data_IF_341624572988
#
_entry.id   IF_341624572988
#
_cell.length_a   1.000
_cell.length_b   1.000
_cell.length_c   1.000
_cell.angle_alpha   90.00
_cell.angle_beta   90.00
_cell.angle_gamma   90.00
#
_symmetry.space_group_name_H-M   'P 1'
#
loop_
_entity.id
_entity.type
_entity.pdbx_description
1 polymer ?
#
# COMPACT_ATOMS: atom_id res chain seq x y z
N UNK A 1 30.69 16.27 -9.92
CA UNK A 1 29.68 16.09 -9.66
C UNK A 1 28.26 16.49 -10.00
N UNK A 2 28.43 15.49 -11.68
CA UNK A 2 27.06 15.08 -12.44
C UNK A 2 27.34 13.17 -12.66
N UNK A 3 25.92 13.13 -11.45
CA UNK A 3 25.55 11.61 -11.77
C UNK A 3 24.79 11.42 -10.63
N UNK A 4 23.54 10.59 -11.22
CA UNK A 4 21.98 10.58 -10.36
C UNK A 4 21.60 11.22 -10.34
N UNK A 5 20.63 11.62 -11.21
CA UNK A 5 18.69 12.04 -11.03
C UNK A 5 18.74 10.42 -12.25
N UNK A 6 18.88 9.32 -12.63
CA UNK A 6 17.77 8.45 -13.81
C UNK A 6 16.50 8.60 -13.11
N UNK A 7 15.65 9.49 -13.50
CA UNK A 7 14.45 9.74 -13.34
C UNK A 7 13.56 8.18 -13.61
N UNK A 8 13.26 7.33 -12.58
CA UNK A 8 12.38 5.95 -13.10
C UNK A 8 10.97 6.42 -13.68
N UNK A 9 10.83 6.89 -14.82
CA UNK A 9 9.82 6.94 -15.53
C UNK A 9 8.88 5.62 -15.76
N UNK A 10 7.93 5.88 -14.66
CA UNK A 10 6.89 4.52 -15.01
C UNK A 10 5.31 5.71 -15.18
N UNK A 11 5.31 5.24 -17.16
CA UNK A 11 4.05 5.01 -17.26
C UNK A 11 3.21 4.13 -16.63
N UNK A 12 1.58 4.88 -16.45
CA UNK A 12 0.82 3.68 -15.90
C UNK A 12 -0.44 3.64 -16.77
N UNK A 13 -1.05 2.61 -17.09
CA UNK A 13 -2.84 2.60 -18.01
C UNK A 13 -3.82 2.68 -16.83
N UNK A 14 -5.03 3.19 -17.22
CA UNK A 14 -6.16 3.37 -16.42
C UNK A 14 -6.94 1.70 -16.54
N UNK A 15 -7.34 1.19 -15.44
CA UNK A 15 -8.44 -0.25 -15.82
C UNK A 15 -9.01 0.58 -14.68
N UNK A 16 -10.59 -0.20 -15.13
CA UNK A 16 -11.92 0.23 -14.34
C UNK A 16 -11.93 -0.79 -13.46
N UNK A 17 -12.42 -0.97 -12.72
CA UNK A 17 -12.39 -1.94 -11.37
C UNK A 17 -14.47 -1.96 -11.21
N UNK A 18 -14.80 -2.88 -12.21
CA UNK A 18 -16.11 -3.41 -11.47
C UNK A 18 -17.24 -2.31 -11.98
N UNK A 19 -18.51 -3.00 -12.66
CA UNK A 19 -19.73 -2.58 -13.41
C UNK A 19 -20.35 -1.82 -12.52
N UNK A 20 -20.29 -1.67 -11.27
CA UNK A 20 -21.57 -1.14 -9.83
C UNK A 20 -21.30 0.27 -9.55
N UNK A 21 -19.86 0.85 -9.69
CA UNK A 21 -19.32 1.62 -9.16
C UNK A 21 -17.65 2.07 -9.09
N UNK A 22 -17.38 2.53 -10.76
CA UNK A 22 -15.99 2.29 -10.66
C UNK A 22 -14.82 3.05 -10.09
N UNK A 23 -14.48 2.49 -9.25
CA UNK A 23 -13.37 3.20 -8.46
C UNK A 23 -12.12 3.60 -9.43
N UNK A 24 -12.09 4.88 -9.23
CA UNK A 24 -10.87 5.49 -10.08
C UNK A 24 -9.97 5.02 -9.36
N UNK A 25 -8.80 4.35 -10.12
CA UNK A 25 -7.68 3.77 -9.84
C UNK A 25 -6.36 5.22 -9.88
N UNK A 26 -5.53 5.87 -8.98
CA UNK A 26 -4.83 6.75 -9.30
C UNK A 26 -3.60 6.14 -8.72
N UNK A 27 -2.11 6.28 -9.46
CA UNK A 27 -1.16 5.95 -9.07
C UNK A 27 -0.27 7.04 -8.66
N UNK A 28 0.38 6.84 -7.55
CA UNK A 28 1.82 8.06 -7.22
C UNK A 28 2.55 8.23 -8.05
N UNK A 29 3.10 9.57 -8.58
CA UNK A 29 3.13 10.21 -9.53
C UNK A 29 4.56 10.71 -8.92
N UNK A 30 5.85 10.60 -9.54
CA UNK A 30 7.02 11.73 -8.81
C UNK A 30 6.52 12.89 -8.87
N UNK A 31 7.05 14.05 -7.73
CA UNK A 31 6.99 15.23 -7.99
C UNK A 31 7.45 15.84 -8.73
N UNK A 32 7.61 16.50 -9.66
CA UNK A 32 8.19 17.71 -10.82
C UNK A 32 7.54 18.73 -10.54
N UNK A 33 8.46 20.05 -11.09
CA UNK A 33 7.52 21.10 -11.50
C UNK A 33 6.64 21.24 -12.36
N UNK A 34 6.85 20.64 -13.38
CA UNK A 34 6.20 21.15 -14.27
C UNK A 34 4.71 19.90 -13.98
N UNK A 35 4.85 18.88 -13.43
CA UNK A 35 3.99 17.89 -13.02
C UNK A 35 3.13 18.15 -12.13
N UNK A 36 3.22 19.19 -11.27
CA UNK A 36 2.62 19.92 -9.98
C UNK A 36 1.89 21.00 -10.44
N UNK A 37 2.75 22.18 -11.27
CA UNK A 37 2.80 23.68 -11.91
C UNK A 37 0.71 23.53 -11.74
N UNK A 38 -0.07 23.14 -12.14
CA UNK A 38 -1.40 23.55 -12.19
C UNK A 38 -2.48 23.32 -10.75
N UNK A 39 -1.22 22.96 -10.01
CA UNK A 39 -1.32 22.39 -8.57
C UNK A 39 -1.50 23.69 -7.45
N UNK A 40 0.30 23.84 -7.78
CA UNK A 40 1.26 24.61 -7.18
C UNK A 40 2.38 24.89 -7.13
N UNK A 41 3.14 25.34 -6.26
CA UNK A 41 4.46 25.41 -6.61
C UNK A 41 5.63 24.45 -5.83
N UNK A 42 6.80 23.74 -5.92
CA UNK A 42 7.34 23.25 -5.46
C UNK A 42 8.98 24.09 -4.96
N UNK A 43 9.50 24.19 -3.74
CA UNK A 43 10.26 24.62 -2.95
C UNK A 43 11.45 23.68 -2.16
N UNK A 44 12.61 23.27 -3.10
CA UNK A 44 13.21 21.86 -2.74
C UNK A 44 14.48 22.83 -1.89
N UNK A 45 14.43 23.67 -0.76
CA UNK A 45 15.75 23.75 -0.03
C UNK A 45 15.31 22.97 1.46
N UNK A 46 16.53 22.30 1.18
CA UNK A 46 16.30 21.20 2.72
C UNK A 46 16.68 21.86 4.00
N UNK A 47 17.28 23.38 3.97
CA UNK A 47 17.07 24.04 5.40
C UNK A 47 15.36 24.29 5.62
N UNK A 48 14.09 24.46 4.98
CA UNK A 48 13.35 24.85 5.10
C UNK A 48 12.71 24.41 6.01
N UNK A 49 12.70 23.05 7.06
CA UNK A 49 11.75 22.77 8.09
C UNK A 49 12.88 23.80 9.34
N UNK A 50 13.43 24.38 9.34
CA UNK A 50 13.51 25.98 10.27
C UNK A 50 12.39 27.01 9.75
N UNK A 51 11.31 26.82 10.44
CA UNK A 51 9.96 27.03 10.77
C UNK A 51 10.43 28.28 11.52
N UNK A 52 11.05 29.56 11.14
CA UNK A 52 11.40 30.56 12.17
C UNK A 52 12.47 30.47 13.12
N UNK A 53 13.16 29.54 13.00
CA UNK A 53 14.14 29.53 13.99
C UNK A 53 13.17 28.83 15.55
N UNK A 54 12.23 28.34 15.24
CA UNK A 54 11.49 27.79 16.49
C UNK A 54 11.63 26.47 16.18
N UNK A 55 11.39 25.68 17.47
CA UNK A 55 11.68 24.39 17.24
C UNK A 55 9.78 23.49 17.39
N UNK A 56 9.26 23.43 16.25
CA UNK A 56 8.14 22.98 16.51
C UNK A 56 8.22 21.05 17.02
N UNK A 57 7.54 20.99 18.10
CA UNK A 57 7.56 19.98 18.55
C UNK A 57 6.06 19.58 18.79
N UNK A 58 5.77 17.72 18.88
CA UNK A 58 4.21 17.35 18.91
C UNK A 58 3.78 18.20 20.12
N UNK A 59 2.69 18.65 19.79
CA UNK A 59 1.49 19.00 21.51
C UNK A 59 1.68 17.53 22.00
N UNK A 60 1.76 17.15 23.46
CA UNK A 60 1.24 16.73 24.31
C UNK A 60 -0.65 16.57 24.71
N UNK A 61 -1.00 17.21 23.72
CA UNK A 61 -2.70 17.59 23.75
C UNK A 61 -3.32 16.52 22.90
N UNK A 62 -4.42 16.01 23.27
CA UNK A 62 -4.97 15.38 21.87
C UNK A 62 -5.09 15.85 20.65
N UNK A 63 -4.95 15.64 19.32
CA UNK A 63 -5.39 16.08 18.41
C UNK A 63 -6.57 16.63 17.86
N UNK A 64 -7.14 17.95 17.70
CA UNK A 64 -8.28 18.56 17.71
C UNK A 64 -9.33 18.15 16.57
N UNK A 65 -8.52 17.55 15.31
CA UNK A 65 -8.54 16.78 14.75
C UNK A 65 -8.14 15.65 14.46
N UNK A 66 -8.94 14.66 13.46
CA UNK A 66 -8.83 13.22 13.20
C UNK A 66 -9.34 12.94 11.85
N UNK A 67 -8.81 11.79 11.21
CA UNK A 67 -9.34 11.41 10.46
C UNK A 67 -8.58 9.66 10.33
N UNK A 68 -9.27 8.68 9.46
CA UNK A 68 -8.37 7.53 9.01
C UNK A 68 -7.42 7.72 8.57
N UNK A 69 -6.13 7.03 9.68
CA UNK A 69 -4.82 7.33 9.67
C UNK A 69 -4.63 8.07 9.77
N UNK A 70 -4.50 9.53 10.36
CA UNK A 70 -4.37 10.72 10.80
C UNK A 70 -4.83 11.34 11.96
N UNK A 71 -4.00 12.60 12.41
CA UNK A 71 -4.12 13.30 13.66
C UNK A 71 -3.30 14.44 13.17
N UNK A 72 -4.30 15.56 13.74
CA UNK A 72 -4.50 16.90 13.28
C UNK A 72 -4.11 17.59 14.75
N UNK A 73 -3.28 19.04 14.92
CA UNK A 73 -3.25 19.79 16.10
C UNK A 73 -2.91 20.82 15.24
N UNK A 74 -3.87 21.79 15.21
CA UNK A 74 -3.84 23.54 14.50
C UNK A 74 -4.77 23.67 14.94
N UNK A 75 -4.83 25.52 15.39
CA UNK A 75 -2.96 25.91 15.26
C UNK A 75 -2.35 25.26 16.11
N UNK A 76 -1.41 25.36 16.04
CA UNK A 76 0.03 25.06 16.68
C UNK A 76 0.98 26.18 17.46
N UNK A 77 1.43 26.99 15.97
CA UNK A 77 2.04 28.06 16.12
C UNK A 77 0.85 29.49 15.15
N UNK A 78 1.61 30.67 15.04
CA UNK A 78 1.22 31.61 14.03
C UNK A 78 2.67 31.26 12.69
N UNK A 79 2.07 31.66 11.83
CA UNK A 79 3.08 31.63 10.88
C UNK A 79 4.08 32.92 10.07
N UNK A 80 4.72 32.95 9.80
CA UNK A 80 5.59 34.37 9.47
C UNK A 80 5.50 33.83 7.65
N UNK A 81 5.31 32.75 7.37
CA UNK A 81 5.18 32.20 6.08
C UNK A 81 4.70 32.90 5.17
N UNK A 82 3.14 32.89 5.71
CA UNK A 82 1.91 33.61 5.68
C UNK A 82 1.32 34.19 6.66
N UNK A 83 1.41 35.61 6.40
CA UNK A 83 1.00 36.97 7.12
C UNK A 83 -0.03 36.45 7.85
N UNK A 84 -0.41 36.95 9.36
CA UNK A 84 -1.58 36.18 9.79
C UNK A 84 -1.67 35.21 9.56
N UNK A 85 -1.47 34.00 9.30
CA UNK A 85 -1.19 32.71 8.97
C UNK A 85 -0.99 31.65 10.33
N UNK A 86 -1.84 30.41 10.11
CA UNK A 86 -1.23 29.60 11.68
C UNK A 86 -0.45 28.49 11.22
N UNK A 87 0.72 27.87 11.88
CA UNK A 87 0.79 26.51 11.67
C UNK A 87 -0.05 25.61 12.23
N UNK A 88 -0.32 24.42 11.72
CA UNK A 88 -0.46 22.79 11.84
C UNK A 88 0.27 21.70 11.94
N UNK A 89 0.51 20.98 12.77
CA UNK A 89 1.00 19.38 12.52
C UNK A 89 0.25 18.45 12.71
N UNK A 90 0.57 17.73 11.09
CA UNK A 90 -0.33 16.24 11.06
C UNK A 90 1.09 15.11 11.50
N UNK A 91 0.30 14.23 12.11
CA UNK A 91 0.51 12.78 11.82
C UNK A 91 0.01 11.45 11.09
N UNK A 92 0.54 11.05 10.56
CA UNK A 92 -0.14 10.43 9.38
C UNK A 92 0.47 9.08 9.38
N UNK A 93 0.06 7.80 9.42
CA UNK A 93 0.13 6.61 9.04
C UNK A 93 0.83 6.04 8.20
N UNK A 94 1.88 5.40 8.19
CA UNK A 94 2.13 4.28 6.66
C UNK A 94 1.64 3.73 6.25
N UNK A 95 1.09 3.80 4.77
CA UNK A 95 -0.27 2.81 4.21
C UNK A 95 0.87 2.30 3.00
N UNK A 96 0.23 1.50 2.80
CA UNK A 96 0.30 0.38 1.50
C UNK A 96 -1.03 -0.38 0.46
N UNK A 97 -1.15 -0.84 -0.47
CA UNK A 97 -2.05 -1.12 -1.27
C UNK A 97 -3.32 -0.10 -1.54
N UNK A 98 -4.20 -0.57 -1.55
CA UNK A 98 -5.58 0.30 -1.95
C UNK A 98 -6.11 1.14 -0.62
N UNK A 99 -6.66 2.59 -0.77
CA UNK A 99 -7.20 3.52 0.65
C UNK A 99 -8.21 3.95 -0.61
N UNK A 100 -9.62 4.41 -0.21
CA UNK A 100 -10.31 4.98 -0.40
C UNK A 100 -10.31 5.96 0.73
N UNK A 101 -10.09 7.46 -0.72
CA UNK A 101 -10.50 8.58 -0.11
C UNK A 101 -11.98 8.89 0.06
N UNK A 102 -12.51 9.07 0.84
CA UNK A 102 -13.77 9.63 1.19
C UNK A 102 -14.13 10.92 0.79
N UNK A 103 -13.46 11.75 0.62
CA UNK A 103 -13.95 13.14 0.58
C UNK A 103 -12.44 14.37 0.13
N UNK A 104 -12.02 15.66 -0.25
CA UNK A 104 -11.53 16.47 0.24
C UNK A 104 -12.19 17.74 0.55
N UNK A 105 -10.60 18.20 1.47
CA UNK A 105 -11.19 19.53 1.70
C UNK A 105 -9.99 20.59 0.81
N UNK A 106 -10.45 22.05 0.86
CA UNK A 106 -9.78 22.88 0.21
C UNK A 106 -9.40 24.24 0.95
N UNK A 107 -8.77 25.18 0.84
CA UNK A 107 -8.48 26.38 1.31
C UNK A 107 -8.50 27.55 0.75
N UNK A 108 -9.37 28.42 0.91
CA UNK A 108 -9.52 29.63 0.38
C UNK A 108 -7.74 30.63 -0.31
N UNK A 109 -6.92 30.37 0.84
CA UNK A 109 -5.72 30.65 1.00
C UNK A 109 -4.76 29.50 0.44
N UNK A 110 -3.24 29.92 0.24
CA UNK A 110 -2.36 29.46 -0.69
C UNK A 110 -2.42 28.65 0.82
N UNK A 111 -2.05 26.97 0.39
CA UNK A 111 -1.28 26.22 1.75
C UNK A 111 -0.12 25.94 1.13
N UNK A 112 0.67 25.92 2.19
CA UNK A 112 2.00 25.11 2.54
C UNK A 112 2.27 23.75 2.91
N UNK A 113 2.45 22.70 2.47
CA UNK A 113 2.58 21.68 3.55
C UNK A 113 4.05 21.09 3.29
N UNK A 114 4.87 20.36 4.11
CA UNK A 114 6.33 20.02 4.33
C UNK A 114 6.56 18.73 5.26
N UNK A 115 6.91 17.65 4.54
CA UNK A 115 7.29 16.31 5.59
C UNK A 115 8.56 16.70 6.04
N UNK A 116 8.32 16.25 7.44
CA UNK A 116 9.63 16.59 8.32
C UNK A 116 10.71 15.24 8.57
N UNK A 117 9.52 14.01 8.50
CA UNK A 117 10.64 12.78 9.16
C UNK A 117 10.56 11.35 8.25
N UNK A 118 9.61 11.87 7.33
CA UNK A 118 9.09 10.82 6.07
C UNK A 118 9.08 11.02 4.87
N UNK A 119 8.41 10.31 3.87
CA UNK A 119 7.69 10.96 2.51
C UNK A 119 6.09 10.35 2.89
N UNK A 120 5.38 11.62 2.34
CA UNK A 120 4.42 11.53 2.11
C UNK A 120 3.21 11.66 0.67
N UNK A 121 2.48 11.31 0.51
CA UNK A 121 1.34 10.98 -1.33
C UNK A 121 0.46 12.07 -0.60
N UNK A 122 0.56 13.51 -1.32
CA UNK A 122 -0.06 14.14 -1.36
C UNK A 122 -1.24 13.95 -2.54
N UNK A 123 -2.54 13.81 -2.30
CA UNK A 123 -3.67 13.73 -3.25
C UNK A 123 -4.38 14.90 -3.41
N UNK A 124 -4.03 15.33 -4.42
CA UNK A 124 -5.04 16.86 -5.35
C UNK A 124 -5.82 16.84 -6.28
N UNK A 125 -6.99 17.81 -6.48
CA UNK A 125 -7.66 17.69 -7.66
C UNK A 125 -7.82 19.48 -7.95
N UNK A 126 -8.04 19.76 -9.06
CA UNK A 126 -8.28 21.04 -9.04
C UNK A 126 -9.49 21.60 -8.68
N UNK A 127 -9.64 22.84 -8.25
CA UNK A 127 -11.02 23.91 -8.02
C UNK A 127 -11.22 24.57 -8.95
N UNK A 128 -12.75 25.09 -9.41
CA UNK A 128 -12.72 25.99 -9.73
C UNK A 128 -12.60 27.08 -9.28
N UNK A 129 -13.63 27.55 -8.12
CA UNK A 129 -13.54 28.77 -7.48
C UNK A 129 -13.93 28.63 -6.13
N UNK A 130 -12.69 28.61 -5.30
CA UNK A 130 -12.21 28.75 -4.17
C UNK A 130 -13.38 28.97 -2.82
N UNK A 131 -14.06 30.31 -3.69
CA UNK A 131 -15.76 31.04 -2.41
C UNK A 131 -16.75 30.17 -3.20
N UNK A 132 -17.26 29.50 -3.75
CA UNK A 132 -18.25 28.45 -4.15
C UNK A 132 -18.16 27.41 -2.98
N UNK A 133 -19.32 27.36 -1.92
CA UNK A 133 -19.70 26.23 -1.00
C UNK A 133 -20.29 25.16 -1.79
N UNK A 134 -20.47 25.27 -3.27
CA UNK A 134 -21.69 24.16 -3.62
C UNK A 134 -20.36 23.24 -4.35
N UNK A 135 -19.27 24.13 -4.53
CA UNK A 135 -18.40 22.63 -5.20
C UNK A 135 -17.94 21.66 -4.80
N UNK A 136 -18.05 20.73 -5.47
CA UNK A 136 -18.06 19.74 -5.29
C UNK A 136 -16.51 19.08 -5.82
N UNK A 137 -15.35 18.29 -4.81
CA UNK A 137 -13.98 17.86 -5.88
C UNK A 137 -14.38 16.66 -6.71
N UNK A 138 -13.91 16.84 -8.24
CA UNK A 138 -14.30 15.94 -9.27
C UNK A 138 -12.85 14.95 -9.28
N UNK A 139 -13.15 13.52 -8.57
CA UNK A 139 -12.50 12.37 -8.61
C UNK A 139 -11.73 12.28 -10.04
N UNK A 140 -12.18 12.03 -11.35
CA UNK A 140 -11.37 11.90 -12.49
C UNK A 140 -10.38 12.93 -12.49
N UNK A 141 -10.49 13.96 -12.15
CA UNK A 141 -8.94 14.74 -11.98
C UNK A 141 -8.10 14.98 -11.10
N UNK A 142 -8.36 14.24 -10.41
CA UNK A 142 -7.38 13.92 -9.21
C UNK A 142 -6.24 13.54 -9.34
N UNK A 143 -5.06 13.85 -8.76
CA UNK A 143 -3.34 13.28 -9.36
C UNK A 143 -3.13 12.63 -7.62
N UNK A 144 -1.83 12.45 -7.36
CA UNK A 144 -1.34 11.94 -6.46
C UNK A 144 0.52 11.84 -6.80
N UNK A 145 0.94 12.53 -5.67
CA UNK A 145 2.32 13.01 -6.46
C UNK A 145 2.86 12.56 -4.14
N UNK A 146 4.03 12.10 -4.93
CA UNK A 146 5.14 11.63 -3.88
C UNK A 146 6.10 13.03 -3.79
N UNK A 147 5.55 13.25 -2.32
CA UNK A 147 6.66 14.42 -1.93
C UNK A 147 8.08 14.13 -0.54
N UNK A 148 9.09 14.04 -1.17
CA UNK A 148 9.71 13.49 -0.05
C UNK A 148 10.01 14.68 0.87
N UNK A 149 10.61 14.00 1.65
CA UNK A 149 10.91 14.75 2.97
C UNK A 149 11.71 16.18 3.00
N UNK A 150 11.47 17.14 3.62
CA UNK A 150 11.84 17.98 3.59
C UNK A 150 11.90 18.69 2.40
N UNK A 151 10.92 18.55 1.23
CA UNK A 151 10.46 19.13 0.34
C UNK A 151 9.06 19.92 0.99
N UNK A 152 8.94 21.57 0.37
CA UNK A 152 8.07 21.91 0.87
C UNK A 152 7.07 22.05 -0.52
N UNK A 153 5.64 21.93 -0.47
CA UNK A 153 5.12 22.03 -1.60
C UNK A 153 4.13 23.89 -0.80
N UNK A 154 3.52 24.15 -2.14
CA UNK A 154 2.63 24.73 -1.92
C UNK A 154 1.47 25.23 -2.83
N UNK A 155 0.29 24.75 -2.38
CA UNK A 155 -0.93 24.07 -2.82
C UNK A 155 -1.91 26.07 -3.46
N UNK A 156 -2.30 26.14 -4.92
CA UNK A 156 -2.82 27.13 -4.69
C UNK A 156 -4.30 27.06 -3.93
N UNK A 157 -4.42 28.55 -4.23
CA UNK A 157 -6.07 28.92 -3.26
C UNK A 157 -7.15 27.84 -4.15
N UNK A 158 -7.92 27.58 -3.71
CA UNK A 158 -9.44 26.22 -3.98
C UNK A 158 -8.91 25.07 -4.51
N UNK A 159 -7.29 25.04 -4.37
CA UNK A 159 -7.27 23.54 -5.06
C UNK A 159 -7.36 22.10 -3.78
N UNK A 160 -8.53 21.06 -4.18
CA UNK A 160 -8.71 20.12 -3.57
C UNK A 160 -7.98 19.34 -2.92
N UNK A 161 -7.62 18.78 -1.79
CA UNK A 161 -6.87 18.05 -1.61
C UNK A 161 -6.84 16.69 -0.05
N UNK A 162 -6.50 15.94 -0.12
CA UNK A 162 -6.68 15.10 0.88
C UNK A 162 -5.21 14.98 2.16
N UNK A 163 -5.82 15.12 3.14
CA UNK A 163 -5.03 14.76 4.04
C UNK A 163 -3.70 13.91 3.86
N UNK A 164 -2.10 14.44 3.91
CA UNK A 164 -1.26 13.49 3.39
C UNK A 164 -1.12 12.40 3.92
N UNK A 165 -0.49 11.19 3.11
CA UNK A 165 -0.60 9.61 3.60
C UNK A 165 0.90 9.42 3.75
N UNK A 166 1.16 9.07 5.21
CA UNK A 166 2.94 8.90 5.22
C UNK A 166 3.13 7.35 4.44
N UNK A 167 4.37 7.48 3.37
CA UNK A 167 4.56 6.18 2.51
C UNK A 167 6.06 5.68 2.93
N UNK A 168 6.45 4.57 2.48
CA UNK A 168 7.92 3.66 2.65
C UNK A 168 8.18 3.61 4.29
N UNK A 169 7.39 3.99 4.84
CA UNK A 169 7.91 3.63 6.74
C UNK A 169 7.30 2.35 6.72
N UNK A 170 7.86 1.44 8.07
CA UNK A 170 7.30 0.05 8.34
C UNK A 170 5.90 0.39 8.82
N UNK A 171 5.36 -0.66 8.81
CA UNK A 171 3.58 -0.56 9.69
C UNK A 171 3.69 -0.22 10.83
N UNK A 172 2.95 0.72 10.73
CA UNK A 172 2.63 1.45 12.35
C UNK A 172 3.07 2.42 12.53
N UNK A 173 4.34 2.61 11.85
CA UNK A 173 5.22 3.99 12.11
C UNK A 173 4.20 4.76 11.60
N UNK A 174 4.81 6.26 11.57
CA UNK A 174 4.20 7.56 11.22
C UNK A 174 4.79 8.16 10.60
N UNK A 175 4.47 9.30 9.60
CA UNK A 175 5.28 10.01 9.03
C UNK A 175 5.17 11.70 9.75
N UNK A 176 5.24 12.90 10.29
CA UNK A 176 4.95 14.18 10.64
C UNK A 176 5.40 15.14 9.32
N UNK A 177 3.94 15.96 8.88
CA UNK A 177 4.15 16.85 8.42
C UNK A 177 3.68 17.97 8.99
N UNK A 178 3.95 19.30 8.42
CA UNK A 178 3.42 20.54 8.73
C UNK A 178 2.60 21.24 7.52
N UNK A 179 1.89 22.13 8.11
CA UNK A 179 1.17 23.16 6.88
C UNK A 179 0.88 24.74 7.91
N UNK A 180 0.77 25.33 6.73
CA UNK A 180 0.88 26.58 6.79
C UNK A 180 -0.24 27.09 6.03
N UNK A 181 -1.44 28.07 6.81
CA UNK A 181 -2.48 28.55 6.10
C UNK A 181 -3.01 30.20 6.71
N UNK A 182 -3.23 30.53 5.79
CA UNK A 182 -4.26 31.79 6.55
C UNK A 182 -5.60 31.83 6.65
N UNK A 183 -5.46 31.90 8.04
CA UNK A 183 -7.10 31.34 8.96
C UNK A 183 -7.89 32.68 8.32
N UNK A 184 -7.36 33.71 8.07
CA UNK A 184 -8.41 35.37 7.82
C UNK A 184 -9.15 34.94 5.78
N UNK A 185 -8.87 33.88 5.57
CA UNK A 185 -9.40 33.91 4.28
C UNK A 185 -10.76 33.13 4.62
N UNK A 186 -11.04 32.64 5.69
CA UNK A 186 -11.78 31.62 6.19
C UNK A 186 -12.65 32.77 6.85
N UNK A 187 -12.62 33.89 7.42
CA UNK A 187 -13.59 34.68 8.39
C UNK A 187 -14.87 35.62 7.40
N UNK A 188 -14.83 35.67 6.04
CA UNK A 188 -16.20 35.71 5.69
C UNK A 188 -17.72 34.54 6.18
N UNK A 189 -18.51 34.60 7.05
CA UNK A 189 -19.43 34.14 7.63
C UNK A 189 -19.76 32.23 7.40
N UNK A 190 -19.58 32.30 6.50
CA UNK A 190 -19.56 30.57 5.66
C UNK A 190 -18.54 29.66 6.53
N UNK A 191 -19.19 28.97 7.79
CA UNK A 191 -18.06 28.00 8.32
C UNK A 191 -17.03 27.03 7.22
N UNK A 192 -15.95 26.83 7.47
CA UNK A 192 -15.27 26.16 7.07
C UNK A 192 -15.85 24.48 6.51
N UNK A 193 -16.22 24.63 4.81
CA UNK A 193 -16.81 23.25 4.41
C UNK A 193 -15.44 22.29 4.38
N UNK A 194 -15.72 21.30 5.95
CA UNK A 194 -15.10 20.13 6.15
C UNK A 194 -14.27 19.37 4.99
N UNK A 195 -14.41 17.81 5.46
CA UNK A 195 -14.12 17.30 4.47
C UNK A 195 -15.40 16.88 3.22
N UNK A 196 -15.34 17.55 2.25
CA UNK A 196 -16.47 17.23 1.54
C UNK A 196 -16.41 16.07 0.68
N UNK A 197 -17.69 15.06 0.48
CA UNK A 197 -17.83 14.08 -0.40
C UNK A 197 -17.71 14.23 -1.65
N UNK A 198 -17.01 13.23 -2.44
CA UNK A 198 -17.15 13.12 -3.96
C UNK A 198 -19.10 13.26 -3.98
N UNK A 199 -19.08 13.37 -5.54
CA UNK A 199 -20.44 13.34 -5.67
C UNK A 199 -21.32 11.70 -5.91
N UNK A 200 -22.08 11.68 -5.24
CA UNK A 200 -22.35 9.82 -4.97
C UNK A 200 -22.34 8.95 -6.05
N UNK A 201 -21.63 9.35 -7.48
CA UNK A 201 -21.73 8.62 -8.42
C UNK A 201 -19.59 8.60 -8.84
N UNK A 202 -19.16 9.36 -7.62
CA UNK A 202 -17.61 8.88 -7.88
C UNK A 202 -17.41 8.36 -6.35
N UNK A 203 -16.04 7.37 -6.64
CA UNK A 203 -15.10 7.36 -5.61
C UNK A 203 -13.93 7.34 -6.30
N UNK A 204 -13.03 7.64 -5.24
CA UNK A 204 -11.71 7.83 -5.44
C UNK A 204 -10.91 6.95 -4.66
N UNK A 205 -10.21 6.21 -5.29
CA UNK A 205 -9.20 4.48 -4.49
C UNK A 205 -7.55 4.69 -5.25
N UNK A 206 -6.58 5.52 -4.18
CA UNK A 206 -5.25 5.30 -4.52
C UNK A 206 -4.80 4.15 -3.90
N UNK A 207 -4.26 3.54 -5.03
CA UNK A 207 -3.05 2.73 -4.61
C UNK A 207 -1.83 2.94 -4.77
N UNK A 208 -0.99 2.91 -3.26
CA UNK A 208 0.65 3.08 -2.71
C UNK A 208 1.19 1.49 -3.02
N UNK A 209 1.61 1.48 -4.17
CA UNK A 209 3.08 0.37 -4.21
C UNK A 209 4.70 0.80 -3.27
N UNK A 210 4.75 0.16 -2.45
CA UNK A 210 5.80 0.03 -1.76
C UNK A 210 6.74 -0.83 -2.75
N UNK A 211 8.05 0.22 -2.81
CA UNK A 211 8.99 -0.57 -3.52
C UNK A 211 9.89 -0.85 -2.88
N UNK A 212 10.52 -2.32 -2.71
CA UNK A 212 11.49 -2.40 -1.78
C UNK A 212 12.92 -1.87 -2.03
N UNK A 213 13.06 -1.58 -0.76
CA UNK A 213 14.01 -0.99 -0.42
C UNK A 213 15.02 -1.98 -0.94
N UNK A 214 16.66 -1.90 -1.65
CA UNK A 214 17.68 -2.71 -2.50
C UNK A 214 18.26 -3.50 -0.73
N UNK A 215 19.24 -4.44 -1.46
CA UNK A 215 19.65 -5.14 -0.34
C UNK A 215 21.21 -4.34 0.26
N UNK A 216 21.60 -3.13 -0.30
CA UNK A 216 22.45 -2.56 0.46
C UNK A 216 21.91 -2.22 1.47
N UNK A 217 23.32 -2.25 2.48
CA UNK A 217 23.04 -1.72 4.06
C UNK A 217 22.65 -3.13 4.78
N UNK A 218 22.27 -3.88 4.31
CA UNK A 218 20.92 -4.79 5.27
C UNK A 218 21.72 -6.25 4.80
N UNK A 219 22.34 -7.28 6.07
CA UNK A 219 22.65 -8.70 6.07
C UNK A 219 21.50 -9.26 6.32
N UNK A 220 21.42 -10.76 5.58
CA UNK A 220 20.68 -11.91 6.02
C UNK A 220 21.35 -12.38 7.14
N UNK A 221 20.44 -12.67 8.27
CA UNK A 221 20.84 -13.56 9.61
C UNK A 221 20.16 -14.68 9.59
N UNK A 222 18.67 -14.57 9.22
CA UNK A 222 18.08 -16.19 9.21
C UNK A 222 16.92 -16.18 7.53
N UNK A 223 16.98 -17.33 7.63
CA UNK A 223 16.08 -18.12 6.76
C UNK A 223 14.87 -18.41 8.11
N UNK A 224 13.61 -17.97 8.39
CA UNK A 224 12.78 -18.41 8.95
C UNK A 224 11.69 -19.52 8.77
N UNK A 225 11.63 -19.45 7.55
CA UNK A 225 10.51 -20.26 6.67
C UNK A 225 9.07 -19.90 7.41
N UNK A 226 8.11 -20.91 7.63
CA UNK A 226 6.67 -20.69 7.89
C UNK A 226 6.72 -20.15 8.97
N UNK A 227 6.23 -18.74 9.58
CA UNK A 227 5.54 -18.34 10.61
C UNK A 227 4.25 -18.81 11.08
N UNK A 228 3.54 -18.83 10.07
CA UNK A 228 2.30 -19.20 11.09
C UNK A 228 1.63 -18.28 11.62
N UNK A 229 0.86 -18.72 12.66
CA UNK A 229 -0.11 -18.44 14.02
C UNK A 229 1.13 -17.65 14.94
N UNK A 230 2.71 -17.96 14.86
CA UNK A 230 3.26 -17.28 16.02
C UNK A 230 4.32 -15.94 14.95
N UNK A 231 4.08 -15.50 14.05
CA UNK A 231 4.59 -14.17 13.23
C UNK A 231 4.74 -13.20 14.37
N UNK A 232 3.69 -13.12 14.73
CA UNK A 232 3.29 -11.59 16.12
C UNK A 232 4.15 -11.54 17.02
N UNK A 233 4.31 -13.03 17.71
CA UNK A 233 5.71 -13.42 18.54
C UNK A 233 7.00 -13.53 18.47
N UNK A 234 6.80 -13.79 17.08
CA UNK A 234 8.69 -13.73 16.20
C UNK A 234 9.10 -11.95 15.81
N UNK A 235 8.13 -11.22 15.31
CA UNK A 235 8.14 -9.83 15.34
C UNK A 235 8.60 -8.77 16.88
N UNK A 236 7.68 -9.45 17.71
CA UNK A 236 8.37 -9.10 19.28
C UNK A 236 9.56 -9.40 19.78
N UNK A 237 10.24 -10.67 19.34
CA UNK A 237 11.43 -11.14 19.53
C UNK A 237 12.31 -10.59 18.58
N UNK A 238 11.88 -10.23 17.13
CA UNK A 238 13.18 -9.65 16.63
C UNK A 238 13.03 -7.87 16.87
N UNK A 239 11.97 -7.17 16.97
CA UNK A 239 12.00 -6.06 17.62
C UNK A 239 12.63 -6.07 18.82
N UNK A 240 12.83 -7.28 20.17
CA UNK A 240 13.82 -6.78 20.98
C UNK A 240 15.11 -7.16 21.28
N UNK A 241 15.34 -7.62 19.73
CA UNK A 241 16.31 -8.11 19.49
C UNK A 241 17.44 -7.32 18.78
N UNK A 242 16.50 -6.55 18.17
CA UNK A 242 17.49 -5.49 16.35
C UNK A 242 16.88 -4.43 16.51
N UNK A 243 15.40 -4.29 17.61
CA UNK A 243 15.25 -2.59 17.77
C UNK A 243 14.43 -2.65 16.10
N UNK A 244 13.29 -1.90 16.40
CA UNK A 244 12.19 -1.51 15.19
C UNK A 244 13.17 -0.75 14.12
N UNK A 245 12.30 -0.99 12.98
CA UNK A 245 13.01 -0.38 11.60
C UNK A 245 14.75 -0.79 11.64
N UNK A 246 15.23 -1.79 12.44
CA UNK A 246 16.35 -2.06 11.98
C UNK A 246 16.45 -3.45 11.57
N UNK A 247 16.01 -3.96 11.70
CA UNK A 247 15.26 -5.46 10.63
C UNK A 247 14.10 -5.37 9.88
N UNK A 248 14.27 -6.08 8.91
CA UNK A 248 12.82 -6.37 8.09
C UNK A 248 12.69 -8.04 7.56
N UNK A 249 11.45 -8.21 7.58
CA UNK A 249 11.15 -9.66 6.48
C UNK A 249 11.05 -9.13 4.83
N UNK A 250 11.72 -10.18 4.09
CA UNK A 250 12.01 -9.78 3.02
C UNK A 250 11.94 -11.04 2.16
N UNK A 251 11.47 -11.41 1.17
CA UNK A 251 11.88 -12.35 -0.09
C UNK A 251 12.97 -12.00 -1.14
N UNK A 252 14.35 -12.87 -0.49
CA UNK A 252 15.25 -12.56 -1.75
C UNK A 252 16.19 -13.78 -2.02
N UNK A 253 15.93 -14.21 -3.31
CA UNK A 253 16.32 -15.04 -3.94
C UNK A 253 18.36 -15.54 -3.69
N UNK A 254 18.90 -16.55 -4.28
CA UNK A 254 20.32 -16.66 -3.95
C UNK A 254 20.76 -15.88 -4.94
N UNK A 255 20.25 -14.82 -5.87
CA UNK A 255 21.24 -14.11 -6.56
C UNK A 255 21.29 -12.56 -5.69
N UNK A 256 20.63 -12.48 -4.69
CA UNK A 256 20.32 -11.25 -4.17
C UNK A 256 19.51 -10.47 -4.43
N UNK A 257 18.31 -10.68 -5.10
CA UNK A 257 17.37 -9.46 -5.80
C UNK A 257 16.19 -10.16 -4.98
N UNK A 258 15.51 -9.15 -4.79
CA UNK A 258 14.41 -8.91 -3.91
C UNK A 258 13.11 -9.16 -4.61
N UNK A 259 12.49 -9.98 -4.40
CA UNK A 259 10.82 -10.07 -4.86
C UNK A 259 9.96 -9.59 -3.81
N UNK A 260 9.16 -8.62 -4.50
CA UNK A 260 7.93 -8.25 -3.98
C UNK A 260 7.02 -9.23 -4.46
N UNK A 261 5.73 -8.79 -2.97
CA UNK A 261 4.84 -9.73 -2.72
C UNK A 261 3.98 -10.03 -4.09
N UNK A 262 4.07 -9.07 -5.05
CA UNK A 262 3.18 -9.06 -6.58
C UNK A 262 4.06 -9.97 -7.43
N UNK A 263 5.69 -9.94 -7.35
CA UNK A 263 5.90 -11.19 -8.11
C UNK A 263 5.92 -12.00 -7.88
N UNK A 264 6.13 -12.30 -6.62
CA UNK A 264 5.61 -14.17 -5.61
C UNK A 264 4.24 -14.08 -6.47
N UNK A 265 3.01 -13.50 -6.23
CA UNK A 265 1.78 -13.82 -6.16
C UNK A 265 1.39 -13.99 -7.41
N UNK A 266 1.95 -13.24 -8.57
CA UNK A 266 1.35 -13.30 -9.86
C UNK A 266 2.38 -13.80 -10.86
N UNK A 267 3.66 -13.61 -10.52
CA UNK A 267 4.71 -14.85 -11.38
C UNK A 267 4.85 -15.64 -10.93
N UNK A 268 5.01 -16.21 -10.10
CA UNK A 268 5.72 -17.34 -9.09
C UNK A 268 4.28 -18.21 -9.00
N UNK A 269 3.10 -17.39 -8.13
CA UNK A 269 2.31 -18.76 -7.55
C UNK A 269 1.19 -18.58 -8.64
N UNK A 270 0.84 -17.59 -9.48
CA UNK A 270 -0.40 -17.80 -10.47
C UNK A 270 0.07 -18.34 -11.88
N UNK A 271 1.61 -18.27 -12.31
CA UNK A 271 2.09 -18.63 -13.51
C UNK A 271 2.06 -20.28 -12.71
N UNK A 272 2.47 -20.65 -11.72
CA UNK A 272 2.78 -22.24 -11.53
C UNK A 272 1.05 -22.61 -11.09
N UNK A 273 0.30 -21.98 -10.87
CA UNK A 273 -1.01 -22.64 -10.77
C UNK A 273 -1.97 -22.92 -11.80
N UNK A 274 -0.97 -21.87 -13.30
CA UNK A 274 -1.96 -21.72 -14.48
C UNK A 274 -1.16 -22.95 -15.33
N UNK A 275 0.26 -23.28 -15.08
CA UNK A 275 1.18 -24.41 -15.55
C UNK A 275 0.43 -25.79 -15.49
N UNK A 276 0.46 -26.05 -13.80
CA UNK A 276 -0.21 -27.10 -13.63
C UNK A 276 -1.74 -27.09 -14.19
N UNK A 277 -2.37 -26.10 -13.85
CA UNK A 277 -3.88 -26.11 -14.86
C UNK A 277 -4.30 -26.68 -15.99
N UNK A 278 -3.35 -26.53 -17.05
CA UNK A 278 -2.73 -26.36 -18.48
C UNK A 278 -2.89 -27.90 -18.36
N UNK A 279 -2.01 -28.55 -17.74
CA UNK A 279 -1.89 -29.83 -17.42
C UNK A 279 -2.76 -30.88 -17.13
N UNK A 280 -3.56 -30.13 -16.54
CA UNK A 280 -5.00 -30.68 -15.52
C UNK A 280 -6.50 -29.78 -16.00
N UNK A 281 -7.18 -29.89 -17.30
CA UNK A 281 -7.60 -28.75 -17.92
C UNK A 281 -8.80 -29.25 -16.89
N UNK A 282 -9.25 -30.90 -17.15
CA UNK A 282 -10.56 -31.26 -16.36
C UNK A 282 -10.57 -30.87 -14.45
N UNK A 283 -9.42 -30.51 -13.87
CA UNK A 283 -9.54 -29.60 -12.23
C UNK A 283 -9.48 -28.55 -12.78
N UNK A 284 -9.34 -27.82 -13.52
CA UNK A 284 -9.80 -26.19 -13.73
C UNK A 284 -10.92 -26.03 -14.30
N UNK A 285 -11.94 -26.83 -15.17
CA UNK A 285 -12.83 -27.19 -15.38
C UNK A 285 -13.70 -27.74 -14.14
N UNK A 286 -13.71 -28.60 -13.47
CA UNK A 286 -14.68 -28.63 -12.17
C UNK A 286 -14.22 -27.64 -11.37
N UNK A 287 -13.57 -26.79 -11.17
CA UNK A 287 -12.88 -25.63 -9.99
C UNK A 287 -14.17 -24.64 -10.31
N UNK A 288 -13.67 -24.19 -11.75
CA UNK A 288 -14.69 -23.12 -12.31
C UNK A 288 -15.99 -23.18 -12.33
N UNK A 289 -16.43 -24.30 -12.33
CA UNK A 289 -18.24 -24.96 -12.46
C UNK A 289 -18.90 -25.09 -11.58
N UNK A 290 -18.05 -25.25 -10.27
CA UNK A 290 -18.76 -25.81 -9.17
C UNK A 290 -18.49 -24.55 -8.03
N UNK A 291 -17.70 -23.77 -8.38
CA UNK A 291 -17.37 -22.92 -7.26
C UNK A 291 -17.19 -21.16 -7.68
N UNK A 292 -17.33 -20.64 -6.77
CA UNK A 292 -17.69 -19.09 -7.08
C UNK A 292 -16.23 -18.29 -7.02
N UNK A 293 -15.35 -18.64 -6.58
CA UNK A 293 -13.50 -18.29 -6.15
C UNK A 293 -13.45 -19.02 -5.05
N UNK A 294 -11.81 -19.32 -4.83
CA UNK A 294 -11.04 -19.84 -3.79
C UNK A 294 -10.89 -18.69 -2.52
N UNK A 295 -10.72 -19.50 -1.63
CA UNK A 295 -10.33 -18.64 0.40
C UNK A 295 -9.40 -19.92 0.39
N UNK A 296 -8.78 -19.00 1.37
CA UNK A 296 -7.65 -20.39 2.47
C UNK A 296 -8.32 -20.48 4.19
N UNK A 297 -9.41 -19.42 4.58
CA UNK A 297 -9.19 -19.28 5.70
C UNK A 297 -11.24 -19.36 6.67
N UNK A 298 -11.40 -20.03 6.87
CA UNK A 298 -13.23 -19.91 7.40
C UNK A 298 -13.85 -18.70 8.01
N UNK A 299 -12.67 -18.52 8.70
CA UNK A 299 -12.93 -17.35 10.25
C UNK A 299 -12.70 -16.36 8.94
N UNK A 300 -12.13 -15.94 8.04
CA UNK A 300 -11.92 -14.77 7.18
C UNK A 300 -12.81 -14.89 5.89
N UNK A 301 -13.61 -15.18 5.45
CA UNK A 301 -14.23 -15.64 4.23
C UNK A 301 -14.04 -14.29 3.01
N UNK A 302 -13.56 -14.30 1.78
CA UNK A 302 -13.18 -13.24 1.02
C UNK A 302 -14.00 -13.31 -0.18
N UNK A 303 -14.91 -12.19 0.31
CA UNK A 303 -16.25 -12.19 -0.98
C UNK A 303 -15.69 -11.84 -2.31
N UNK A 304 -16.20 -12.56 -3.45
CA UNK A 304 -15.80 -12.85 -4.55
C UNK A 304 -15.33 -11.61 -5.69
N UNK A 305 -15.53 -10.58 -5.30
CA UNK A 305 -15.06 -8.99 -5.65
C UNK A 305 -14.03 -8.73 -5.18
N UNK A 306 -13.43 -9.31 -3.82
CA UNK A 306 -12.22 -9.32 -3.53
C UNK A 306 -10.83 -10.45 -4.05
N UNK A 307 -11.74 -11.35 -4.35
CA UNK A 307 -10.90 -13.14 -4.68
C UNK A 307 -9.83 -12.96 -5.39
N UNK A 308 -9.62 -11.73 -6.21
CA UNK A 308 -8.44 -11.28 -7.09
C UNK A 308 -7.65 -10.69 -6.72
N UNK A 309 -7.83 -9.84 -5.55
CA UNK A 309 -7.43 -8.48 -4.98
C UNK A 309 -6.16 -8.68 -3.93
N UNK A 310 -5.35 -8.85 -4.00
CA UNK A 310 -3.72 -8.84 -3.54
C UNK A 310 -3.75 -8.34 -2.15
N UNK A 311 -4.50 -7.08 -2.59
CA UNK A 311 -3.88 -6.09 -2.00
C UNK A 311 -4.87 -6.26 -0.38
N UNK A 312 -6.43 -6.55 -0.76
CA UNK A 312 -7.45 -6.67 0.31
C UNK A 312 -7.01 -8.04 0.77
N UNK A 313 -6.22 -8.85 0.68
CA UNK A 313 -5.70 -10.28 1.31
C UNK A 313 -4.67 -9.97 1.75
N UNK A 314 -3.81 -9.36 1.77
CA UNK A 314 -2.08 -9.31 1.98
C UNK A 314 -2.05 -7.88 3.01
N UNK A 315 -1.26 -8.43 4.48
CA UNK A 315 -1.03 -7.65 5.51
C UNK A 315 -1.76 -7.02 5.60
N UNK A 316 -3.06 -7.02 6.50
CA UNK A 316 -4.58 -7.07 6.15
C UNK A 316 -4.40 -6.64 8.14
N UNK A 317 -4.42 -5.28 8.67
CA UNK A 317 -4.47 -5.51 9.98
C UNK A 317 -5.54 -6.50 10.68
N UNK A 318 -5.04 -7.71 11.66
CA UNK A 318 -5.77 -8.41 12.26
C UNK A 318 -6.42 -9.07 11.58
N UNK A 319 -6.12 -9.71 10.44
CA UNK A 319 -6.23 -10.55 9.02
C UNK A 319 -5.34 -11.49 8.64
N UNK A 320 -4.93 -12.55 9.04
CA UNK A 320 -4.00 -13.90 8.33
C UNK A 320 -4.38 -13.48 6.84
N UNK A 321 -2.81 -13.47 5.96
CA UNK A 321 -2.59 -13.49 4.80
C UNK A 321 -3.48 -14.69 4.19
N UNK A 322 -4.30 -14.27 2.62
CA UNK A 322 -4.52 -14.98 2.62
C UNK A 322 -4.37 -14.66 0.77
N UNK A 323 -3.26 -14.39 0.26
CA UNK A 323 -2.41 -14.18 -0.91
C UNK A 323 -2.70 -15.78 -2.23
N UNK A 324 -2.55 -16.39 -1.15
CA UNK A 324 -2.32 -18.21 -2.43
C UNK A 324 -3.56 -18.32 -2.96
N UNK A 325 -4.97 -18.09 -2.48
CA UNK A 325 -6.09 -18.13 -2.97
C UNK A 325 -6.26 -17.05 -4.19
N UNK A 326 -5.61 -15.76 -3.91
CA UNK A 326 -5.55 -14.94 -5.12
C UNK A 326 -5.20 -15.33 -6.05
N UNK A 327 -4.11 -15.86 -6.23
CA UNK A 327 -3.43 -16.63 -6.73
C UNK A 327 -3.59 -17.44 -7.64
N UNK A 328 -4.76 -18.67 -7.70
CA UNK A 328 -5.08 -18.98 -7.70
C UNK A 328 -6.12 -19.10 -8.72
N UNK A 329 -6.63 -18.28 -8.03
CA UNK A 329 -8.37 -17.39 -8.89
C UNK A 329 -7.63 -16.28 -10.06
N UNK A 330 -6.71 -15.86 -9.88
CA UNK A 330 -6.01 -15.02 -11.03
C UNK A 330 -5.52 -16.28 -11.92
N UNK A 331 -4.79 -16.92 -11.75
CA UNK A 331 -4.61 -17.90 -12.64
C UNK A 331 -5.78 -18.45 -13.41
N UNK A 332 -7.06 -18.96 -12.80
CA UNK A 332 -7.45 -19.36 -13.57
C UNK A 332 -8.74 -18.52 -14.53
N UNK A 333 -8.74 -17.44 -13.81
CA UNK A 333 -9.66 -16.05 -14.23
C UNK A 333 -9.16 -15.44 -15.54
N UNK A 334 -7.80 -15.11 -15.34
CA UNK A 334 -6.85 -14.08 -16.42
C UNK A 334 -5.99 -14.94 -17.02
N UNK A 335 -5.60 -15.69 -16.51
CA UNK A 335 -4.15 -16.28 -17.32
C UNK A 335 -4.82 -17.19 -18.23
N UNK A 336 -5.98 -18.44 -17.61
CA UNK A 336 -5.93 -19.40 -18.53
C UNK A 336 -7.64 -18.91 -19.34
N UNK A 337 -8.32 -17.49 -18.86
CA UNK A 337 -9.66 -17.21 -19.25
C UNK A 337 -11.00 -18.05 -18.68
N UNK A 338 -10.68 -18.93 -17.77
CA UNK A 338 -11.89 -19.76 -16.99
C UNK A 338 -12.26 -18.98 -16.06
N UNK A 339 -13.47 -17.94 -16.46
CA UNK A 339 -13.96 -17.60 -15.11
C UNK A 339 -14.68 -18.21 -14.13
N UNK A 340 -14.98 -18.33 -13.18
CA UNK A 340 -15.90 -18.90 -11.84
C UNK A 340 -17.61 -18.91 -12.37
N UNK A 341 -17.94 -19.82 -12.41
CA UNK A 341 -19.43 -19.67 -12.43
C UNK A 341 -20.40 -20.42 -11.64
N UNK A 342 -19.91 -21.24 -10.36
CA UNK A 342 -20.37 -21.54 -9.27
C UNK A 342 -20.89 -20.84 -8.23
N UNK A 343 -22.04 -20.91 -7.23
CA UNK A 343 -22.17 -20.43 -6.36
C UNK A 343 -21.82 -20.15 -4.56
N UNK A 344 -20.52 -21.51 -4.57
CA UNK A 344 -19.94 -21.61 -3.46
C UNK A 344 -18.74 -21.63 -3.43
N UNK A 345 -17.89 -21.05 -1.99
CA UNK A 345 -16.28 -20.47 -2.09
C UNK A 345 -15.80 -21.88 -2.47
N UNK A 346 -14.49 -22.10 -2.59
CA UNK A 346 -13.74 -23.19 -2.56
C UNK A 346 -12.12 -23.03 -1.77
N UNK A 347 -12.61 -23.43 -0.46
CA UNK A 347 -11.66 -23.75 0.38
C UNK A 347 -10.20 -24.92 0.33
N UNK A 348 -8.96 -23.72 0.03
CA UNK A 348 -7.88 -24.22 -0.15
C UNK A 348 -7.14 -24.85 1.12
N UNK A 349 -7.10 -23.97 1.72
CA UNK A 349 -6.18 -23.93 3.09
C UNK A 349 -6.35 -25.17 3.99
N UNK A 350 -5.70 -26.44 4.06
CA UNK A 350 -5.77 -27.75 5.42
C UNK A 350 -6.28 -27.31 6.63
N UNK A 351 -6.93 -28.42 6.76
CA UNK A 351 -8.04 -28.03 7.98
C UNK A 351 -7.31 -28.26 8.87
N UNK A 352 -7.82 -27.70 10.02
CA UNK A 352 -7.03 -27.99 11.66
C UNK A 352 -7.21 -29.50 11.95
N UNK A 353 -6.21 -30.06 12.37
CA UNK A 353 -5.92 -31.25 13.01
C UNK A 353 -7.16 -31.85 13.70
N UNK A 354 -7.45 -33.05 12.65
CA UNK A 354 -9.12 -33.47 13.34
C UNK A 354 -10.25 -33.61 12.68
N UNK A 355 -10.09 -32.22 11.57
CA UNK A 355 -11.07 -32.64 10.64
C UNK A 355 -11.30 -32.93 9.40
N UNK A 356 -12.23 -33.28 8.60
CA UNK A 356 -11.63 -33.76 7.36
C UNK A 356 -11.19 -32.76 6.58
N UNK A 357 -10.03 -33.09 5.52
CA UNK A 357 -9.85 -32.00 4.56
C UNK A 357 -10.78 -30.96 3.54
N UNK A 358 -10.77 -29.90 3.40
CA UNK A 358 -11.77 -29.10 2.76
C UNK A 358 -11.60 -29.77 1.15
N UNK A 359 -12.57 -29.18 0.62
CA UNK A 359 -12.46 -30.25 -1.45
C UNK A 359 -11.29 -29.32 -1.80
N UNK A 360 -10.46 -28.31 -1.45
CA UNK A 360 -9.94 -27.81 -2.26
C UNK A 360 -8.45 -27.92 -1.85
N UNK A 361 -8.43 -28.76 -0.53
CA UNK A 361 -7.09 -28.91 -0.16
C UNK A 361 -5.91 -29.35 -0.83
N UNK A 362 -6.10 -30.19 -2.16
CA UNK A 362 -5.09 -30.49 -3.06
C UNK A 362 -4.74 -29.98 -3.99
N UNK A 363 -5.39 -28.75 -3.82
CA UNK A 363 -4.54 -27.02 -4.46
C UNK A 363 -4.14 -26.16 -3.83
N UNK A 364 -3.50 -26.85 -2.09
CA UNK A 364 -2.92 -26.05 -1.80
C UNK A 364 -1.58 -25.40 -2.56
N UNK A 365 -1.07 -24.49 -2.26
CA UNK A 365 0.27 -23.89 -2.71
C UNK A 365 1.54 -24.83 -2.55
N UNK A 366 1.32 -25.33 -1.21
CA UNK A 366 2.64 -26.73 -0.76
C UNK A 366 2.12 -28.00 -1.85
N UNK A 367 1.09 -27.85 -2.19
CA UNK A 367 1.08 -29.24 -3.11
C UNK A 367 1.45 -28.90 -4.77
N UNK A 368 1.23 -27.77 -5.29
CA UNK A 368 1.72 -27.33 -6.45
C UNK A 368 2.71 -27.31 -7.05
N UNK A 369 3.21 -28.38 -7.85
CA UNK A 369 4.27 -27.61 -8.38
C UNK A 369 5.14 -26.04 -8.82
N UNK A 370 6.38 -25.93 -8.48
CA UNK A 370 6.25 -24.71 -8.97
C UNK A 370 7.49 -24.91 -10.02
N UNK A 371 7.15 -23.66 -11.03
CA UNK A 371 7.68 -23.78 -12.60
C UNK A 371 9.44 -23.66 -12.37
N UNK A 372 9.99 -24.60 -13.31
CA UNK A 372 11.78 -24.73 -13.16
C UNK A 372 12.55 -23.80 -12.70
N UNK A 373 12.14 -22.54 -13.80
CA UNK A 373 13.25 -21.52 -14.12
C UNK A 373 12.98 -20.69 -12.45
N UNK A 374 11.72 -20.93 -11.29
CA UNK A 374 11.72 -20.37 -10.15
C UNK A 374 12.52 -20.87 -8.87
N UNK A 375 12.69 -22.45 -9.03
CA UNK A 375 13.49 -23.19 -8.51
C UNK A 375 14.51 -23.27 -8.47
N UNK A 376 14.87 -22.71 -9.88
CA UNK A 376 16.78 -22.52 -10.51
C UNK A 376 17.20 -21.53 -9.10
N UNK A 377 15.88 -20.47 -8.71
CA UNK A 377 16.48 -19.03 -7.79
C UNK A 377 16.81 -19.27 -6.45
N UNK A 378 16.78 -20.99 -6.19
CA UNK A 378 16.38 -20.98 -5.02
C UNK A 378 17.60 -22.26 -4.33
N UNK A 379 17.69 -22.69 -5.58
CA UNK A 379 18.74 -24.36 -5.03
C UNK A 379 20.20 -24.14 -4.36
N UNK A 380 20.83 -22.84 -4.44
CA UNK A 380 21.96 -23.12 -3.37
C UNK A 380 21.73 -22.30 -1.93
N UNK A 381 20.59 -22.13 -1.74
CA UNK A 381 19.60 -21.23 -0.37
C UNK A 381 19.45 -22.92 0.68
N UNK A 382 20.30 -22.02 1.85
CA UNK A 382 19.95 -23.22 3.31
C UNK A 382 18.32 -24.16 2.95
N UNK A 383 18.75 -25.20 3.31
CA UNK A 383 16.96 -25.81 3.09
C UNK A 383 16.46 -25.63 4.33
N UNK A 384 14.88 -25.04 4.00
CA UNK A 384 13.75 -24.72 4.80
C UNK A 384 12.94 -25.61 5.11
N UNK A 385 13.32 -26.99 4.47
CA UNK A 385 11.84 -28.26 4.32
C UNK A 385 11.92 -29.11 5.66
N UNK A 386 12.42 -28.33 6.88
CA UNK A 386 11.60 -29.23 8.38
C UNK A 386 10.43 -28.46 8.18
N UNK A 387 9.77 -27.88 7.35
CA UNK A 387 8.56 -27.50 7.16
C UNK A 387 7.59 -27.73 6.32
N UNK A 388 8.39 -28.60 5.44
CA UNK A 388 7.37 -28.87 3.69
C UNK A 388 8.22 -30.39 3.36
N UNK A 389 7.60 -31.38 3.62
CA UNK A 389 7.68 -32.72 2.63
C UNK A 389 8.41 -32.88 1.19
N UNK A 390 8.08 -31.20 0.71
CA UNK A 390 8.23 -31.58 -0.88
C UNK A 390 9.03 -30.20 -1.22
N UNK A 391 10.11 -30.08 -1.73
CA UNK A 391 10.83 -28.71 -2.11
C UNK A 391 10.77 -28.41 -4.01
N UNK A 392 9.56 -28.92 -4.38
CA UNK A 392 9.26 -29.00 -5.73
C UNK A 392 8.29 -27.85 -5.95
N UNK A 393 7.79 -27.43 -4.72
CA UNK A 393 6.48 -27.06 -4.61
C UNK A 393 6.41 -25.22 -4.66
N UNK A 394 5.44 -24.58 -5.03
CA UNK A 394 5.20 -23.04 -5.34
C UNK A 394 5.64 -22.54 -3.80
N UNK A 395 4.82 -23.42 -2.44
CA UNK A 395 5.20 -22.64 -1.08
C UNK A 395 6.46 -23.10 -0.56
N UNK A 396 7.46 -24.32 -1.13
CA UNK A 396 8.79 -24.44 -0.71
C UNK A 396 9.73 -22.38 -1.85
N UNK A 397 9.55 -22.51 -2.83
CA UNK A 397 10.05 -21.16 -3.11
C UNK A 397 9.67 -19.95 -2.40
N UNK A 398 8.41 -19.86 -1.85
CA UNK A 398 8.11 -18.41 -0.84
C UNK A 398 8.89 -18.62 0.22
N UNK A 399 8.74 -20.06 0.67
CA UNK A 399 9.71 -20.42 2.11
C UNK A 399 10.82 -19.88 2.28
N UNK A 400 11.16 -20.70 1.33
CA UNK A 400 12.99 -20.76 0.81
C UNK A 400 13.48 -19.11 0.66
N UNK A 401 12.75 -18.44 -0.20
CA UNK A 401 13.17 -16.95 -0.22
C UNK A 401 13.55 -15.79 0.84
N UNK A 402 11.91 -16.33 1.79
CA UNK A 402 12.14 -15.86 2.88
C UNK A 402 12.96 -15.74 3.89
N UNK A 403 13.66 -14.51 4.26
CA UNK A 403 15.06 -13.98 5.16
C UNK A 403 14.32 -12.62 5.59
N UNK A 404 15.04 -12.99 7.03
CA UNK A 404 15.17 -11.89 7.97
C UNK A 404 16.51 -11.19 7.88
N UNK A 405 16.59 -9.84 7.24
CA UNK A 405 17.28 -8.81 7.24
C UNK A 405 17.60 -7.93 8.79
N UNK A 406 18.73 -7.68 8.81
CA UNK A 406 18.94 -6.55 9.75
C UNK A 406 20.04 -5.37 9.15
N UNK A 407 19.90 -4.26 9.53
CA UNK A 407 20.95 -3.48 8.90
C UNK A 407 22.26 -3.52 9.23
N UNK A 408 23.07 -3.26 8.90
CA UNK A 408 24.62 -3.22 9.17
C UNK A 408 25.22 -2.26 10.26
#
# INVERSE_FOLDING_TARGET
MKNIMKAIEKTVEVTPVGEQHPALLIHVRPLTPDGFSSFGSINQNPNAAIIDGKLITRPDTKANRSGPGWQCWSPIAESILVTGGIVGLVETESVSGYITIPGMERERSPEIQQPLDGEIVLVVAPGKNPNNSEELPDASLAETFLIPQNTQVTLNPGIWHYASLAVNKPFGEKTTYVFHVDPRGEATESPRPGWIPFSKEQSLELFIKKLPEGTEGWITQERPGHLGRRRDEKFSEWNGRYDSGNWRLVNVDQNDRLWTIEEIVFNVYAESYAAYFQDHPKEADWIVNNFSHAYELDEYPVPVERATDLYRTYNQPGIPNQFHAVALNYALMYLLNKPFKGNKPLRVYPADEGKPPPEGEKWHPGRIPCLPKYLELINNLPDVSRWYSDTTTIEHFYQATKALQVKK
#
